data_IF_033132652971
#
_entry.id   IF_033132652971
#
_cell.length_a   1.000
_cell.length_b   1.000
_cell.length_c   1.000
_cell.angle_alpha   90.00
_cell.angle_beta   90.00
_cell.angle_gamma   90.00
#
_symmetry.space_group_name_H-M   'P 1'
#
loop_
_entity.id
_entity.type
_entity.pdbx_description
1 polymer ?
#
# COMPACT_ATOMS: atom_id res chain seq x y z
N UNK A 1 1.70 -12.62 6.94
CA UNK A 1 0.56 -12.87 6.04
C UNK A 1 0.98 -12.57 4.57
N UNK A 2 0.01 -13.56 4.15
CA UNK A 2 -0.01 -13.77 2.28
C UNK A 2 -0.87 -12.29 1.58
N UNK A 3 0.11 -11.95 0.40
CA UNK A 3 -0.95 -10.63 -0.42
C UNK A 3 -1.63 -10.84 -0.70
N UNK A 4 -2.18 -12.53 -0.76
CA UNK A 4 -4.08 -12.63 -0.69
C UNK A 4 -4.92 -11.91 0.41
N UNK A 5 -4.43 -12.06 1.74
CA UNK A 5 -5.09 -11.95 2.83
C UNK A 5 -5.16 -10.10 2.88
N UNK A 6 -4.05 -9.48 2.58
CA UNK A 6 -4.33 -8.02 2.42
C UNK A 6 -5.71 -7.57 2.08
N UNK A 7 -5.91 -7.94 0.90
CA UNK A 7 -6.71 -7.76 -0.55
C UNK A 7 -8.45 -8.20 0.14
N UNK A 8 -8.47 -9.18 1.33
CA UNK A 8 -9.24 -9.32 1.61
C UNK A 8 -10.07 -8.76 3.14
N UNK A 9 -8.97 -7.45 3.07
CA UNK A 9 -9.16 -6.22 4.06
C UNK A 9 -10.14 -5.21 3.35
N UNK A 10 -10.43 -5.31 2.07
CA UNK A 10 -11.03 -4.35 1.44
C UNK A 10 -12.05 -4.97 0.72
N UNK A 11 -13.69 -4.27 0.05
CA UNK A 11 -14.44 -4.27 -0.61
C UNK A 11 -14.38 -3.62 -1.85
N UNK A 12 -15.29 -4.09 -2.51
CA UNK A 12 -15.86 -3.73 -4.10
C UNK A 12 -14.85 -3.02 -4.85
N UNK A 13 -14.46 -1.48 -5.09
CA UNK A 13 -13.67 -1.21 -6.20
C UNK A 13 -12.48 -0.95 -5.59
N UNK A 14 -12.11 -0.69 -3.84
CA UNK A 14 -11.04 -0.74 -3.29
C UNK A 14 -10.28 -1.98 -3.40
N UNK A 15 -10.63 -3.05 -3.37
CA UNK A 15 -10.28 -3.78 -3.91
C UNK A 15 -9.94 -4.76 -4.78
N UNK A 16 -9.92 -4.03 -5.85
CA UNK A 16 -9.71 -4.30 -6.83
C UNK A 16 -8.29 -3.34 -7.05
N UNK A 17 -7.85 -2.04 -6.85
CA UNK A 17 -6.91 -1.06 -6.43
C UNK A 17 -6.07 -2.13 -6.07
N UNK A 18 -6.51 -2.30 -4.58
CA UNK A 18 -5.86 -2.93 -3.76
C UNK A 18 -4.95 -4.15 -4.87
N UNK A 19 -5.70 -4.99 -5.20
CA UNK A 19 -4.92 -6.55 -6.18
C UNK A 19 -3.88 -5.76 -7.21
N UNK A 20 -4.43 -4.52 -8.29
CA UNK A 20 -3.47 -3.91 -9.01
C UNK A 20 -2.48 -3.77 -8.22
N UNK A 21 -2.61 -2.58 -7.18
CA UNK A 21 -0.86 -2.21 -6.78
C UNK A 21 -0.23 -3.46 -6.61
N UNK A 22 -0.95 -4.45 -5.74
CA UNK A 22 0.06 -5.71 -5.74
C UNK A 22 0.45 -6.11 -6.86
N UNK A 23 -0.26 -6.33 -8.35
CA UNK A 23 0.55 -6.88 -8.63
C UNK A 23 1.34 -5.83 -9.71
N UNK A 24 1.08 -5.11 -9.77
CA UNK A 24 2.42 -4.03 -10.25
C UNK A 24 3.97 -3.94 -9.77
N UNK A 25 3.71 -4.27 -8.07
CA UNK A 25 4.96 -4.82 -7.18
C UNK A 25 5.45 -6.01 -7.80
N UNK A 26 4.78 -7.12 -8.12
CA UNK A 26 5.02 -8.55 -8.19
C UNK A 26 5.47 -9.22 -9.46
N UNK A 27 5.01 -8.36 -10.35
CA UNK A 27 5.05 -9.26 -11.43
C UNK A 27 5.54 -8.42 -12.82
N UNK A 28 6.15 -6.99 -11.98
CA UNK A 28 6.06 -5.76 -13.39
C UNK A 28 4.86 -5.54 -14.02
N UNK A 29 4.97 -4.55 -14.67
CA UNK A 29 3.51 -3.96 -14.88
C UNK A 29 2.49 -4.73 -16.50
N UNK A 30 2.93 -6.13 -16.34
CA UNK A 30 2.65 -6.49 -17.65
C UNK A 30 0.99 -7.15 -17.07
N UNK A 31 0.60 -7.05 -15.64
CA UNK A 31 -0.84 -7.13 -15.39
C UNK A 31 -1.60 -5.94 -15.61
N UNK A 32 -1.06 -4.71 -16.18
CA UNK A 32 -2.04 -3.41 -16.38
C UNK A 32 -3.51 -3.60 -17.26
N UNK A 33 -3.69 -4.58 -17.94
CA UNK A 33 -4.50 -4.70 -18.63
C UNK A 33 -6.09 -4.47 -18.25
N UNK A 34 -6.54 -3.93 -18.53
CA UNK A 34 -7.91 -3.49 -18.97
C UNK A 34 -8.85 -2.96 -17.54
N UNK A 35 -8.77 -2.90 -16.47
CA UNK A 35 -10.11 -2.64 -15.70
C UNK A 35 -10.06 -1.61 -15.10
N UNK A 36 -9.41 -0.38 -14.94
CA UNK A 36 -9.87 0.98 -14.87
C UNK A 36 -10.02 1.70 -15.74
N UNK A 37 -10.95 1.78 -16.64
CA UNK A 37 -11.25 3.01 -17.59
C UNK A 37 -12.02 3.79 -16.38
N UNK A 38 -11.03 4.62 -15.58
CA UNK A 38 -11.01 5.42 -14.75
C UNK A 38 -10.54 6.62 -14.96
N UNK A 39 -10.72 7.26 -15.73
CA UNK A 39 -10.85 8.68 -16.35
C UNK A 39 -9.24 8.95 -15.90
N UNK A 40 -8.53 9.77 -16.50
CA UNK A 40 -7.01 10.49 -16.28
C UNK A 40 -7.68 11.36 -15.58
N UNK A 41 -7.45 11.71 -14.42
CA UNK A 41 -7.72 13.01 -13.75
C UNK A 41 -6.90 13.01 -12.01
N UNK A 42 -6.27 13.88 -11.25
CA UNK A 42 -5.99 13.96 -10.25
C UNK A 42 -6.67 13.22 -8.94
N UNK A 43 -7.84 13.16 -9.18
CA UNK A 43 -8.78 12.19 -8.14
C UNK A 43 -8.44 10.77 -8.01
N UNK A 44 -7.71 10.32 -9.34
CA UNK A 44 -7.29 9.16 -9.60
C UNK A 44 -6.02 8.47 -8.73
N UNK A 45 -5.27 9.53 -8.67
CA UNK A 45 -4.11 9.44 -7.81
C UNK A 45 -4.41 9.66 -6.33
N UNK A 46 -4.73 10.49 -6.03
CA UNK A 46 -5.71 10.23 -4.63
C UNK A 46 -6.37 9.06 -4.15
N UNK A 47 -6.88 8.51 -4.79
CA UNK A 47 -7.65 6.81 -4.55
C UNK A 47 -6.53 6.11 -3.89
N UNK A 48 -5.56 5.95 -5.23
CA UNK A 48 -4.33 5.22 -5.20
C UNK A 48 -3.49 5.06 -3.70
N UNK A 49 -3.04 6.70 -3.56
CA UNK A 49 -2.10 6.85 -2.50
C UNK A 49 -3.15 6.44 -1.07
N UNK A 50 -4.33 6.86 -1.22
CA UNK A 50 -5.55 6.87 0.16
C UNK A 50 -5.05 4.88 0.51
N UNK A 51 -5.48 3.99 -0.68
CA UNK A 51 -5.82 2.87 -0.87
C UNK A 51 -3.87 2.41 -0.25
N UNK A 52 -3.18 2.76 -0.77
CA UNK A 52 -1.85 2.47 -0.39
C UNK A 52 -0.87 2.51 0.76
N UNK A 53 -1.62 3.74 1.37
CA UNK A 53 -2.09 4.34 3.17
C UNK A 53 -2.82 3.08 3.83
N UNK A 54 -3.67 2.48 3.37
CA UNK A 54 -4.61 1.93 3.66
C UNK A 54 -4.65 0.53 3.99
N UNK A 55 -3.34 -0.31 3.09
CA UNK A 55 -2.67 -1.71 3.30
C UNK A 55 -1.93 -1.44 4.32
N UNK A 56 -0.95 -0.55 5.23
CA UNK A 56 -0.48 -0.48 6.20
C UNK A 56 -1.33 -0.45 7.43
N UNK A 57 -2.43 0.12 7.28
CA UNK A 57 -3.27 0.54 8.69
C UNK A 57 -3.65 -0.45 8.54
N UNK A 58 -4.34 -0.95 7.57
CA UNK A 58 -5.03 -2.32 7.48
C UNK A 58 -4.32 -3.78 8.66
N UNK A 59 -3.25 -3.53 7.82
CA UNK A 59 -2.39 -4.87 8.38
C UNK A 59 -1.76 -4.35 9.45
N UNK A 60 -1.81 -3.66 10.16
CA UNK A 60 -1.76 -3.05 11.24
C UNK A 60 0.44 -2.85 11.24
N UNK A 61 0.56 -2.03 10.17
CA UNK A 61 1.85 -2.22 9.70
C UNK A 61 2.13 -0.31 9.89
N UNK A 62 1.35 0.55 9.97
CA UNK A 62 1.41 2.04 9.71
C UNK A 62 2.61 2.51 10.01
N UNK A 63 3.23 2.02 10.92
CA UNK A 63 4.88 2.43 11.34
C UNK A 63 5.99 2.46 10.19
N UNK A 64 5.68 1.64 9.28
CA UNK A 64 6.36 1.34 8.29
C UNK A 64 6.13 2.36 7.04
N UNK A 65 4.71 2.46 6.76
CA UNK A 65 4.12 3.53 6.28
C UNK A 65 4.88 4.95 6.37
N UNK A 66 4.53 5.65 7.93
CA UNK A 66 5.40 6.59 8.32
C UNK A 66 7.07 6.87 8.22
N UNK A 67 7.48 5.82 8.86
CA UNK A 67 8.93 5.89 8.05
C UNK A 67 8.85 5.95 6.64
N UNK A 68 8.52 5.59 5.83
CA UNK A 68 8.71 5.45 4.26
C UNK A 68 8.57 7.19 3.48
N UNK A 69 7.39 7.96 4.62
CA UNK A 69 7.06 9.19 4.34
C UNK A 69 7.58 10.43 4.73
N UNK A 70 8.47 10.05 6.16
CA UNK A 70 9.18 10.78 6.87
C UNK A 70 9.10 11.74 7.78
N UNK A 71 7.56 10.93 8.33
CA UNK A 71 6.45 11.82 9.64
C UNK A 71 7.11 11.15 10.75
N UNK A 72 8.28 10.06 10.89
CA UNK A 72 8.83 9.56 11.94
C UNK A 72 9.75 9.74 12.12
N UNK A 73 10.45 10.62 12.68
CA UNK A 73 12.08 10.44 13.19
C UNK A 73 12.60 9.66 14.06
N UNK A 74 13.48 8.39 13.21
CA UNK A 74 13.97 7.60 14.31
C UNK A 74 14.48 8.32 14.90
N UNK A 75 14.80 8.31 15.97
CA UNK A 75 15.65 8.76 17.03
C UNK A 75 16.79 7.27 17.22
N UNK A 76 18.18 7.32 16.75
CA UNK A 76 18.94 6.41 16.49
C UNK A 76 19.51 5.66 17.88
N UNK A 77 18.56 5.43 18.96
CA UNK A 77 19.64 5.33 20.45
C UNK A 77 19.02 4.19 21.06
N UNK A 78 18.05 3.59 20.06
CA UNK A 78 17.31 2.13 20.68
C UNK A 78 18.07 0.51 19.93
N UNK A 79 18.82 0.86 19.85
CA UNK A 79 19.74 -0.72 19.09
C UNK A 79 21.12 -1.11 19.69
N UNK A 80 20.71 0.01 21.26
CA UNK A 80 22.23 -1.23 21.95
C UNK A 80 22.09 -1.01 23.60
N UNK A 81 21.18 -2.54 23.31
CA UNK A 81 21.28 -3.16 24.80
C UNK A 81 19.97 -3.88 24.17
N UNK A 82 21.26 -5.72 24.07
CA UNK A 82 21.23 -6.58 24.05
C UNK A 82 22.18 -7.63 23.25
N UNK A 83 23.49 -6.92 23.79
CA UNK A 83 25.21 -8.28 23.67
C UNK A 83 25.01 -8.94 24.65
#
# INVERSE_FOLDING_TARGET
MSKDNICELFQGRDKLICQSLFSWVNDGSHSIHDDLYINHGERTNEVYLRIFKDIFTKSKQIGHYELMIGITEVSPNLIDEQA
#
